data_IF_722427728640
#
_entry.id   IF_722427728640
#
_cell.length_a   1.000
_cell.length_b   1.000
_cell.length_c   1.000
_cell.angle_alpha   90.00
_cell.angle_beta   90.00
_cell.angle_gamma   90.00
#
_symmetry.space_group_name_H-M   'P 1'
#
loop_
_entity.id
_entity.type
_entity.pdbx_description
1 polymer ?
#
# COMPACT_ATOMS: atom_id res chain seq x y z
N UNK A 1 -2.25 22.36 -13.23
CA UNK A 1 -1.19 22.89 -12.38
C UNK A 1 -0.68 22.20 -12.00
N UNK A 2 0.79 21.71 -12.51
CA UNK A 2 1.47 20.56 -12.46
C UNK A 2 2.08 20.34 -11.46
N UNK A 3 1.73 19.59 -10.63
CA UNK A 3 2.39 18.90 -9.05
C UNK A 3 3.84 18.56 -9.38
N UNK A 4 4.53 19.38 -8.37
CA UNK A 4 6.17 18.66 -8.86
C UNK A 4 6.65 17.56 -8.49
N UNK A 5 7.27 16.70 -9.89
CA UNK A 5 7.51 15.73 -9.64
C UNK A 5 7.93 15.12 -8.25
N UNK A 6 7.51 13.91 -7.64
CA UNK A 6 8.28 13.23 -6.31
C UNK A 6 9.47 13.41 -6.67
N UNK A 7 10.00 12.59 -7.55
CA UNK A 7 11.43 12.70 -8.12
C UNK A 7 12.69 13.61 -7.67
N UNK A 8 11.73 15.01 -8.10
CA UNK A 8 12.69 16.78 -7.46
C UNK A 8 12.62 16.78 -6.62
N UNK A 9 11.43 16.54 -5.44
CA UNK A 9 11.04 17.03 -4.29
C UNK A 9 11.84 16.05 -3.56
N UNK A 10 12.02 14.50 -4.14
CA UNK A 10 13.18 13.92 -3.14
C UNK A 10 14.64 14.07 -2.93
N UNK A 11 14.82 15.08 -4.52
CA UNK A 11 16.19 15.29 -5.09
C UNK A 11 16.57 16.58 -4.04
N UNK A 12 15.71 17.23 -4.04
CA UNK A 12 15.70 18.72 -3.60
C UNK A 12 16.05 18.40 -2.05
N UNK A 13 14.83 17.18 -1.38
CA UNK A 13 15.20 16.76 0.01
C UNK A 13 17.02 16.54 0.57
N UNK A 14 16.85 15.64 -0.14
CA UNK A 14 18.56 15.05 0.19
C UNK A 14 19.35 16.18 0.08
N UNK A 15 19.19 16.92 -0.85
CA UNK A 15 20.43 18.06 -0.86
C UNK A 15 20.33 19.25 0.40
N UNK A 16 19.14 19.47 0.87
CA UNK A 16 18.80 20.82 1.69
C UNK A 16 19.27 19.56 3.17
N UNK A 17 18.92 18.32 3.50
CA UNK A 17 19.87 17.52 4.48
C UNK A 17 21.22 17.39 4.77
N UNK A 18 21.90 17.47 3.39
CA UNK A 18 22.99 17.29 3.28
C UNK A 18 23.87 18.60 3.89
N UNK A 19 23.42 19.67 3.18
CA UNK A 19 23.97 21.21 3.45
C UNK A 19 23.72 21.48 4.97
N UNK A 20 22.44 21.01 5.47
CA UNK A 20 21.87 21.15 6.44
C UNK A 20 23.58 20.75 7.57
N UNK A 21 23.56 19.43 7.28
CA UNK A 21 24.89 19.11 8.12
C UNK A 21 26.37 19.46 7.66
N UNK A 22 26.57 20.05 6.70
CA UNK A 22 27.71 21.08 6.67
C UNK A 22 27.83 22.63 6.99
N UNK A 23 26.10 23.22 7.34
CA UNK A 23 26.01 24.62 7.45
C UNK A 23 26.42 24.25 9.07
N UNK A 24 25.93 23.07 9.52
CA UNK A 24 26.31 22.84 11.20
C UNK A 24 27.95 22.41 11.63
N UNK A 25 28.49 22.23 10.17
CA UNK A 25 30.07 22.12 10.55
C UNK A 25 30.53 22.99 10.47
N UNK A 26 30.45 23.93 9.83
CA UNK A 26 31.23 25.08 9.12
C UNK A 26 29.90 26.31 9.02
N UNK A 27 29.62 26.55 9.60
CA UNK A 27 28.32 27.75 10.17
C UNK A 27 28.91 29.33 9.37
N UNK A 28 30.46 29.58 10.09
CA UNK A 28 31.24 30.59 9.41
C UNK A 28 31.26 31.18 7.88
N UNK A 29 31.10 29.78 6.96
CA UNK A 29 31.88 29.62 5.59
C UNK A 29 30.26 30.12 4.90
N UNK A 30 30.65 31.64 4.21
CA UNK A 30 29.51 32.42 3.76
C UNK A 30 28.79 31.32 2.49
N UNK A 31 29.80 30.51 1.70
CA UNK A 31 29.27 29.60 0.38
C UNK A 31 28.30 28.65 1.44
N UNK A 32 28.67 27.79 2.30
CA UNK A 32 27.93 27.17 2.86
C UNK A 32 26.70 27.50 3.17
N UNK A 33 26.77 28.65 3.60
CA UNK A 33 25.48 29.65 4.16
C UNK A 33 24.43 30.31 2.98
N UNK A 34 25.25 30.21 1.73
CA UNK A 34 24.83 31.00 0.63
C UNK A 34 23.58 29.48 -0.26
N UNK A 35 24.76 28.10 -0.28
CA UNK A 35 24.00 27.76 -0.54
C UNK A 35 22.92 26.49 -0.18
N UNK A 36 23.24 26.90 1.28
CA UNK A 36 21.83 26.21 2.05
C UNK A 36 20.64 26.95 2.31
N UNK A 37 20.51 28.51 1.46
CA UNK A 37 19.38 29.32 1.90
C UNK A 37 19.01 29.05 0.36
N UNK A 38 19.75 28.68 -0.61
CA UNK A 38 19.35 28.29 -2.22
C UNK A 38 18.59 27.29 -1.74
N UNK A 39 18.89 26.13 -1.11
CA UNK A 39 18.54 25.10 -1.18
C UNK A 39 16.84 24.95 -0.50
N UNK A 40 17.09 25.40 0.57
CA UNK A 40 15.89 26.35 1.37
C UNK A 40 14.52 26.79 0.53
N UNK A 41 15.42 27.89 -0.11
CA UNK A 41 13.88 28.66 -1.11
C UNK A 41 13.83 27.66 -2.43
N UNK A 42 14.39 26.69 -2.27
CA UNK A 42 14.27 25.90 -3.51
C UNK A 42 12.61 24.72 -3.20
N UNK A 43 13.31 24.66 -2.07
CA UNK A 43 12.00 23.51 -0.90
C UNK A 43 11.14 24.45 -0.53
N UNK A 44 10.65 26.08 -0.43
CA UNK A 44 9.90 26.53 0.18
C UNK A 44 9.19 26.74 -0.85
N UNK A 45 9.37 26.94 -2.47
CA UNK A 45 8.84 27.37 -3.88
C UNK A 45 8.04 26.00 -4.20
N UNK A 46 8.65 24.65 -3.83
CA UNK A 46 7.96 23.56 -4.16
C UNK A 46 7.06 23.26 -2.99
N UNK A 47 7.27 23.48 -2.16
CA UNK A 47 6.16 23.12 -0.89
C UNK A 47 5.17 24.09 -0.39
N UNK A 48 5.48 25.50 -1.62
CA UNK A 48 4.47 26.38 -1.10
C UNK A 48 4.25 26.69 0.92
N UNK A 49 5.82 27.04 1.05
CA UNK A 49 6.05 27.19 2.43
C UNK A 49 6.72 28.36 2.73
N UNK A 50 6.91 29.24 3.97
CA UNK A 50 7.05 30.34 4.06
C UNK A 50 8.81 30.34 4.64
N UNK A 51 8.98 28.87 5.31
CA UNK A 51 10.04 28.13 6.33
C UNK A 51 11.01 27.12 5.48
N UNK A 52 12.15 27.31 5.17
CA UNK A 52 12.53 25.91 4.13
C UNK A 52 12.57 24.88 5.38
N UNK A 53 12.36 24.82 6.69
CA UNK A 53 12.33 23.65 7.68
C UNK A 53 10.62 23.17 7.75
N UNK A 54 10.03 24.22 7.63
CA UNK A 54 8.43 23.95 7.18
C UNK A 54 8.22 23.27 5.97
N UNK A 55 9.21 23.42 4.88
CA UNK A 55 8.97 23.49 3.72
C UNK A 55 9.14 22.07 3.61
N UNK A 56 10.55 21.83 4.59
CA UNK A 56 11.33 20.11 4.47
C UNK A 56 10.57 19.28 5.42
N UNK A 57 9.94 19.60 6.08
CA UNK A 57 8.60 18.92 6.71
C UNK A 57 7.44 18.52 6.09
N UNK A 58 6.98 19.21 5.26
CA UNK A 58 6.29 19.08 4.32
C UNK A 58 6.45 18.52 3.22
N UNK A 59 7.74 18.09 2.69
CA UNK A 59 8.39 17.61 1.60
C UNK A 59 8.28 16.22 2.05
N UNK A 60 8.66 15.77 3.11
CA UNK A 60 8.75 14.58 3.99
C UNK A 60 7.33 14.11 4.20
N UNK A 61 6.36 14.51 4.77
CA UNK A 61 5.35 14.16 4.50
C UNK A 61 4.81 13.90 2.96
N UNK A 62 4.82 14.92 2.38
CA UNK A 62 4.38 14.77 0.80
C UNK A 62 4.93 13.23 -0.12
N UNK A 63 6.40 13.19 0.50
CA UNK A 63 7.40 11.64 0.21
C UNK A 63 6.58 10.26 0.73
N UNK A 64 6.06 10.86 1.99
CA UNK A 64 5.73 9.61 3.00
C UNK A 64 4.28 9.34 2.81
N UNK A 65 3.28 9.90 1.74
CA UNK A 65 2.25 9.41 1.76
C UNK A 65 1.95 8.47 0.60
N UNK A 66 2.87 8.84 -0.80
CA UNK A 66 2.93 8.12 -1.63
C UNK A 66 3.84 6.69 -1.29
N UNK A 67 5.11 6.78 -0.15
CA UNK A 67 5.64 5.74 -0.08
C UNK A 67 4.45 4.45 1.03
N UNK A 68 3.63 5.20 1.47
CA UNK A 68 2.31 4.35 1.86
C UNK A 68 1.55 3.56 0.87
N UNK A 69 1.19 4.19 -0.02
CA UNK A 69 0.73 3.59 -1.10
C UNK A 69 0.86 2.83 -1.77
N UNK A 70 2.36 3.04 -2.38
CA UNK A 70 3.31 2.12 -3.17
C UNK A 70 3.30 0.82 -2.03
N UNK A 71 3.58 0.81 -0.72
CA UNK A 71 4.15 -0.18 -0.18
C UNK A 71 2.67 -0.89 -0.01
N UNK A 72 1.60 -0.05 -0.03
CA UNK A 72 -0.10 -0.99 0.28
C UNK A 72 -0.62 -1.62 -1.29
N UNK A 73 0.12 -1.43 -2.26
CA UNK A 73 -0.64 -2.01 -3.49
C UNK A 73 0.52 -3.01 -3.90
N UNK A 74 1.91 -2.84 -3.31
CA UNK A 74 2.70 -4.15 -3.11
C UNK A 74 2.15 -5.37 -1.89
N UNK A 75 1.85 -4.89 -0.87
CA UNK A 75 1.34 -5.50 -0.06
C UNK A 75 0.24 -6.45 -0.38
N UNK A 76 -0.85 -5.90 -0.99
CA UNK A 76 -2.20 -6.53 -1.81
C UNK A 76 -1.73 -7.11 -2.77
N UNK A 77 -1.02 -6.40 -3.58
CA UNK A 77 -0.65 -7.89 -4.60
C UNK A 77 0.04 -8.91 -4.13
N UNK A 78 1.17 -9.13 -3.39
CA UNK A 78 2.05 -10.06 -3.00
C UNK A 78 0.68 -10.73 -2.21
N UNK A 79 -0.15 -10.23 -1.21
CA UNK A 79 -1.43 -11.37 -0.40
C UNK A 79 -2.45 -11.74 -1.64
N UNK A 80 -2.64 -10.95 -2.17
CA UNK A 80 -3.59 -11.41 -3.37
C UNK A 80 -2.92 -12.59 -4.29
N UNK A 81 -1.52 -12.59 -5.10
CA UNK A 81 -0.67 -13.42 -5.29
C UNK A 81 -0.31 -15.15 -4.08
N UNK A 82 -0.44 -15.44 -2.80
CA UNK A 82 -0.91 -16.19 -1.60
C UNK A 82 -1.86 -16.28 -1.96
N UNK A 83 -2.90 -16.04 -1.98
CA UNK A 83 -4.15 -16.27 -1.94
C UNK A 83 -4.67 -16.79 -3.72
N UNK A 84 -4.41 -16.72 -4.35
CA UNK A 84 -4.30 -17.14 -5.53
C UNK A 84 -3.66 -18.83 -5.74
N UNK A 85 -2.84 -18.89 -5.04
CA UNK A 85 -1.84 -20.60 -5.07
C UNK A 85 -2.30 -21.33 -4.17
N UNK A 86 -3.40 -21.28 -3.34
CA UNK A 86 -4.00 -22.04 -1.89
C UNK A 86 -5.36 -22.39 -3.00
N UNK A 87 -5.83 -21.83 -3.85
CA UNK A 87 -7.69 -22.06 -4.04
C UNK A 87 -7.27 -22.40 -5.58
N UNK A 88 -6.40 -22.89 -6.24
CA UNK A 88 -6.39 -24.29 -7.36
C UNK A 88 -5.86 -25.88 -7.01
N UNK A 89 -6.79 -26.67 -6.34
CA UNK A 89 -6.21 -27.55 -6.61
C UNK A 89 -7.42 -28.27 -7.74
N UNK A 90 -6.99 -27.99 -8.91
CA UNK A 90 -7.87 -28.56 -9.90
C UNK A 90 -8.02 -30.29 -9.91
N UNK A 91 -8.93 -30.72 -9.77
CA UNK A 91 -8.91 -32.30 -10.36
C UNK A 91 -8.26 -32.54 -11.25
N UNK A 92 -7.19 -33.76 -11.25
CA UNK A 92 -6.91 -34.35 -12.21
C UNK A 92 -7.57 -35.63 -11.92
N UNK A 93 -8.60 -36.01 -12.93
CA UNK A 93 -8.88 -37.94 -13.23
C UNK A 93 -8.00 -38.48 -14.09
N UNK A 94 -7.63 -39.27 -14.01
CA UNK A 94 -7.27 -40.60 -14.76
C UNK A 94 -8.17 -41.61 -14.94
N UNK A 95 -8.95 -41.67 -15.82
CA UNK A 95 -10.17 -42.91 -15.80
C UNK A 95 -9.03 -44.02 -17.53
N UNK A 96 -9.57 -45.23 -17.62
CA UNK A 96 -11.02 -45.54 -17.50
C UNK A 96 -10.14 -47.55 -17.04
N UNK A 97 -11.39 -48.11 -15.83
CA UNK A 97 -11.79 -49.93 -16.07
C UNK A 97 -12.26 -49.72 -14.46
N UNK A 98 -13.07 -50.96 -14.48
CA UNK A 98 -13.50 -51.96 -15.27
C UNK A 98 -15.31 -51.95 -14.76
N UNK A 99 -16.05 -52.61 -15.36
CA UNK A 99 -17.47 -52.37 -15.39
C UNK A 99 -17.82 -53.67 -14.33
N UNK A 100 -18.48 -53.38 -13.41
CA UNK A 100 -18.90 -54.68 -12.43
C UNK A 100 -20.55 -53.89 -12.14
N UNK A 101 -21.54 -54.40 -13.02
CA UNK A 101 -23.23 -54.01 -12.35
C UNK A 101 -23.27 -54.64 -11.00
N UNK A 102 -23.72 -53.78 -10.30
CA UNK A 102 -25.45 -53.85 -9.86
C UNK A 102 -26.82 -52.66 -9.86
N UNK A 103 -27.73 -53.05 -10.25
CA UNK A 103 -28.83 -52.21 -10.77
C UNK A 103 -29.76 -51.91 -9.10
N UNK A 104 -29.75 -50.41 -9.08
CA UNK A 104 -31.15 -50.31 -7.76
C UNK A 104 -32.35 -50.51 -7.97
N UNK A 105 -33.19 -50.30 -7.03
CA UNK A 105 -34.38 -49.19 -7.33
C UNK A 105 -34.53 -48.73 -5.51
N UNK A 106 -35.30 -47.42 -5.54
CA UNK A 106 -36.51 -47.00 -5.94
C UNK A 106 -37.07 -46.39 -4.41
N UNK A 107 -37.73 -45.37 -4.64
CA UNK A 107 -38.49 -45.12 -3.60
C UNK A 107 -38.18 -44.26 -2.39
N UNK A 108 -38.60 -43.46 -1.52
CA UNK A 108 -40.22 -42.70 -2.12
C UNK A 108 -39.95 -41.29 -0.82
N UNK A 109 -40.87 -40.60 -0.96
CA UNK A 109 -41.25 -39.49 0.00
C UNK A 109 -40.68 -38.94 1.25
N UNK A 110 -40.80 -37.30 -0.05
CA UNK A 110 -41.83 -36.10 0.40
C UNK A 110 -41.38 -35.45 1.84
N UNK A 111 -41.45 -34.29 1.95
CA UNK A 111 -41.57 -33.14 3.08
C UNK A 111 -42.61 -33.00 3.94
N UNK A 112 -43.03 -32.73 4.78
CA UNK A 112 -43.23 -30.89 5.13
C UNK A 112 -42.68 -29.94 5.83
N UNK A 113 -42.47 -28.83 6.07
CA UNK A 113 -42.30 -27.94 6.65
C UNK A 113 -43.11 -27.93 7.86
N UNK A 114 -42.46 -27.24 9.26
CA UNK A 114 -43.08 -26.82 10.38
C UNK A 114 -42.35 -25.74 10.88
N UNK A 115 -42.88 -24.89 10.97
CA UNK A 115 -42.94 -23.41 11.65
C UNK A 115 -43.62 -23.65 12.90
N UNK A 116 -42.60 -23.12 14.48
CA UNK A 116 -43.54 -22.60 15.52
C UNK A 116 -42.72 -21.72 16.12
N UNK A 117 -43.67 -20.69 16.32
CA UNK A 117 -43.05 -19.48 17.10
C UNK A 117 -43.35 -20.04 17.85
N UNK A 118 -43.07 -19.71 19.52
CA UNK A 118 -43.63 -19.10 21.10
C UNK A 118 -42.25 -18.68 21.77
N UNK A 119 -42.40 -17.45 22.58
CA UNK A 119 -42.91 -16.90 23.48
C UNK A 119 -42.34 -17.32 25.28
N UNK A 120 -41.83 -16.63 25.56
CA UNK A 120 -41.61 -15.76 27.28
C UNK A 120 -41.72 -16.99 27.91
N UNK A 121 -40.74 -16.37 29.06
CA UNK A 121 -40.59 -16.39 30.84
C UNK A 121 -39.58 -15.96 31.03
N UNK A 122 -38.85 -15.30 31.92
CA UNK A 122 -40.27 -14.66 33.05
C UNK A 122 -38.95 -13.92 33.47
#
# INVERSE_FOLDING_TARGET
MLLPAKAEVARQLRRYRAWERVMLAAPNDRTVRTTFEDSGYTLCVLMGKRCAREAADAAERYLRTNHVTYLQEQQITCLQEQHITCTQEPAERPRPATAVRRRPPAAERRSPASERRSTAGR
#
